data_IF_776705620427
#
_entry.id   IF_776705620427
#
_cell.length_a   1.000
_cell.length_b   1.000
_cell.length_c   1.000
_cell.angle_alpha   90.00
_cell.angle_beta   90.00
_cell.angle_gamma   90.00
#
_symmetry.space_group_name_H-M   'P 1'
#
loop_
_entity.id
_entity.type
_entity.pdbx_description
1 polymer ?
#
# COMPACT_ATOMS: atom_id res chain seq x y z
N UNK A 1 -20.45 -7.20 19.25
CA UNK A 1 -22.04 -7.79 19.12
C UNK A 1 -21.53 -9.26 18.30
N UNK A 2 -22.24 -10.32 18.74
CA UNK A 2 -22.01 -11.83 18.01
C UNK A 2 -23.58 -11.75 16.90
N UNK A 3 -22.62 -11.05 15.01
CA UNK A 3 -23.97 -11.44 14.48
C UNK A 3 -24.71 -12.75 14.26
N UNK A 4 -26.24 -12.87 14.08
CA UNK A 4 -26.58 -13.90 13.75
C UNK A 4 -25.96 -14.43 12.26
N UNK A 5 -25.93 -15.31 11.82
CA UNK A 5 -25.24 -16.15 11.07
C UNK A 5 -26.93 -16.65 9.70
N UNK A 6 -28.06 -16.73 10.99
CA UNK A 6 -29.33 -16.96 10.01
C UNK A 6 -29.53 -16.36 9.38
N UNK A 7 -29.93 -14.30 9.56
CA UNK A 7 -30.31 -13.67 8.65
C UNK A 7 -29.74 -13.26 7.61
N UNK A 8 -27.99 -13.80 6.97
CA UNK A 8 -27.71 -13.76 5.92
C UNK A 8 -27.30 -14.83 5.03
N UNK A 9 -27.62 -14.36 3.71
CA UNK A 9 -26.99 -15.53 2.34
C UNK A 9 -26.31 -15.65 1.73
N UNK A 10 -24.99 -14.80 2.35
CA UNK A 10 -23.99 -14.57 1.23
C UNK A 10 -23.05 -13.77 2.38
N UNK A 11 -21.97 -14.53 2.91
CA UNK A 11 -20.36 -14.14 3.37
C UNK A 11 -19.28 -13.84 3.12
N UNK A 12 -19.18 -12.56 2.27
CA UNK A 12 -17.94 -11.90 1.84
C UNK A 12 -16.52 -12.00 2.80
N UNK A 13 -15.34 -12.32 2.09
CA UNK A 13 -14.42 -12.75 2.95
C UNK A 13 -13.10 -11.89 2.15
N UNK A 14 -12.49 -10.96 2.39
CA UNK A 14 -11.68 -9.89 1.61
C UNK A 14 -10.24 -10.55 1.88
N UNK A 15 -9.26 -11.53 1.82
CA UNK A 15 -8.02 -11.54 1.60
C UNK A 15 -7.15 -10.76 0.78
N UNK A 16 -6.60 -9.97 1.53
CA UNK A 16 -5.74 -8.93 1.06
C UNK A 16 -3.85 -8.70 1.25
N UNK A 17 -3.88 -9.66 1.95
CA UNK A 17 -2.51 -9.86 2.64
C UNK A 17 -2.42 -11.30 2.94
N UNK A 18 -0.84 -11.95 2.78
CA UNK A 18 -0.82 -13.20 3.16
C UNK A 18 -0.63 -13.76 4.48
N UNK A 19 -0.77 -12.73 6.02
CA UNK A 19 -1.18 -13.08 7.34
C UNK A 19 -2.71 -13.51 7.54
N UNK A 20 -3.25 -13.12 6.24
CA UNK A 20 -5.17 -13.47 6.54
C UNK A 20 -5.18 -14.24 5.70
N UNK A 21 -4.88 -15.19 4.91
CA UNK A 21 -4.82 -16.19 4.52
C UNK A 21 -5.28 -17.28 5.14
N UNK A 22 -4.62 -17.73 6.48
CA UNK A 22 -5.09 -18.79 7.64
C UNK A 22 -6.44 -18.64 8.15
N UNK A 23 -6.31 -17.33 8.73
CA UNK A 23 -7.31 -16.94 9.55
C UNK A 23 -8.57 -17.05 8.83
N UNK A 24 -8.59 -16.51 7.40
CA UNK A 24 -9.55 -15.70 6.37
C UNK A 24 -10.67 -17.43 6.14
N UNK A 25 -9.43 -18.43 5.46
CA UNK A 25 -9.51 -19.79 5.14
C UNK A 25 -10.53 -20.68 6.37
N UNK A 26 -9.94 -20.49 7.84
CA UNK A 26 -10.44 -20.54 9.04
C UNK A 26 -11.72 -20.30 9.08
N UNK A 27 -11.97 -18.91 9.19
CA UNK A 27 -13.51 -19.10 8.99
C UNK A 27 -14.11 -18.99 8.10
N UNK A 28 -14.02 -19.34 7.02
CA UNK A 28 -14.86 -19.43 5.64
C UNK A 28 -15.14 -21.18 5.92
N UNK A 29 -14.25 -22.29 6.33
CA UNK A 29 -14.71 -23.25 7.00
C UNK A 29 -15.46 -23.34 7.70
N UNK A 30 -15.36 -22.55 9.12
CA UNK A 30 -15.96 -22.87 10.08
C UNK A 30 -17.43 -22.23 9.94
N UNK A 31 -17.94 -21.13 9.13
CA UNK A 31 -19.16 -20.88 8.21
C UNK A 31 -19.88 -21.59 7.67
N UNK A 32 -19.44 -22.76 6.29
CA UNK A 32 -19.69 -23.53 5.47
C UNK A 32 -20.03 -24.66 6.51
N UNK A 33 -19.54 -24.97 7.52
CA UNK A 33 -19.89 -26.16 8.20
C UNK A 33 -20.85 -25.99 9.42
N UNK A 34 -21.45 -24.65 10.36
CA UNK A 34 -22.18 -24.29 10.98
C UNK A 34 -23.42 -23.53 10.11
N UNK A 35 -23.20 -23.05 9.10
CA UNK A 35 -23.96 -22.24 8.74
C UNK A 35 -24.64 -22.71 7.04
N UNK A 36 -24.56 -23.98 6.70
CA UNK A 36 -24.41 -24.58 5.14
C UNK A 36 -25.51 -23.77 4.02
N UNK A 37 -26.22 -22.70 4.59
CA UNK A 37 -27.52 -22.26 4.05
C UNK A 37 -26.48 -20.69 3.03
N UNK A 38 -25.57 -20.25 3.90
CA UNK A 38 -24.43 -19.28 3.75
C UNK A 38 -23.64 -19.92 2.23
N UNK A 39 -23.80 -18.30 1.48
CA UNK A 39 -22.66 -18.66 0.02
C UNK A 39 -21.63 -18.00 0.56
N UNK A 40 -20.39 -18.82 0.53
CA UNK A 40 -19.05 -17.71 1.01
C UNK A 40 -18.87 -17.41 -0.33
N UNK A 41 -18.19 -16.13 -0.33
CA UNK A 41 -17.16 -15.24 -1.27
C UNK A 41 -15.76 -15.01 -1.15
N UNK A 42 -14.88 -15.17 -1.40
CA UNK A 42 -13.33 -15.46 -1.30
C UNK A 42 -12.81 -13.89 -2.22
N UNK A 43 -12.37 -12.70 -1.86
CA UNK A 43 -12.11 -11.55 -2.95
C UNK A 43 -10.59 -11.07 -1.77
N UNK A 44 -9.76 -9.89 -2.52
CA UNK A 44 -9.07 -9.35 -2.40
C UNK A 44 -7.82 -10.32 -3.13
N UNK A 45 -6.60 -9.07 -3.14
CA UNK A 45 -5.16 -9.14 -4.07
C UNK A 45 -4.40 -10.78 -3.56
N UNK A 46 -4.82 -11.52 -2.91
CA UNK A 46 -4.24 -12.65 -2.90
C UNK A 46 -4.79 -13.57 -3.49
N UNK A 47 -6.22 -13.88 -3.74
CA UNK A 47 -6.59 -14.48 -4.54
C UNK A 47 -6.56 -14.28 -5.75
N UNK A 48 -6.94 -12.93 -5.95
CA UNK A 48 -6.75 -12.89 -7.41
C UNK A 48 -5.42 -12.97 -8.45
N UNK A 49 -3.64 -12.60 -7.39
CA UNK A 49 -2.78 -13.17 -7.66
C UNK A 49 -2.57 -14.59 -7.62
N UNK A 50 -3.33 -15.27 -7.37
CA UNK A 50 -3.62 -16.90 -7.16
C UNK A 50 -4.72 -17.56 -8.24
N UNK A 51 -5.42 -16.76 -8.90
CA UNK A 51 -6.94 -17.08 -9.72
C UNK A 51 -6.43 -18.21 -10.51
N UNK A 52 -4.65 -18.84 -11.34
CA UNK A 52 -4.28 -19.45 -12.03
C UNK A 52 -4.08 -21.23 -11.54
N UNK A 53 -3.76 -21.08 -10.27
CA UNK A 53 -3.39 -22.04 -9.25
C UNK A 53 -5.21 -22.70 -8.77
N UNK A 54 -6.35 -22.18 -8.96
CA UNK A 54 -7.73 -22.54 -8.35
C UNK A 54 -7.87 -23.59 -9.33
N UNK A 55 -7.57 -23.75 -10.90
CA UNK A 55 -7.72 -24.93 -11.31
C UNK A 55 -7.63 -26.06 -10.78
N UNK A 56 -6.50 -26.27 -10.01
CA UNK A 56 -6.09 -27.55 -9.54
C UNK A 56 -6.53 -27.94 -7.64
N UNK A 57 -7.11 -26.86 -6.93
CA UNK A 57 -7.45 -26.53 -5.79
C UNK A 57 -8.95 -26.46 -5.62
N UNK A 58 -9.47 -27.88 -6.33
CA UNK A 58 -10.97 -28.32 -5.65
C UNK A 58 -11.23 -28.35 -4.57
N UNK A 59 -10.75 -28.86 -3.51
CA UNK A 59 -10.48 -28.85 -2.33
C UNK A 59 -10.91 -28.08 -1.38
N UNK A 60 -10.17 -26.36 -1.89
CA UNK A 60 -10.69 -25.16 -1.39
C UNK A 60 -12.32 -24.95 -1.48
N UNK A 61 -12.45 -24.86 -2.72
CA UNK A 61 -14.22 -24.89 -3.05
C UNK A 61 -15.23 -25.92 -2.17
N UNK A 62 -14.66 -26.82 -2.00
CA UNK A 62 -15.76 -28.20 -1.40
C UNK A 62 -15.93 -27.72 0.13
N UNK A 63 -14.26 -27.62 0.64
CA UNK A 63 -14.49 -27.63 2.07
C UNK A 63 -14.52 -26.25 2.77
N UNK A 64 -13.91 -24.96 1.90
CA UNK A 64 -13.98 -23.84 2.34
C UNK A 64 -14.88 -22.73 1.96
N UNK A 65 -15.01 -22.64 0.71
CA UNK A 65 -15.92 -21.71 -0.10
C UNK A 65 -16.88 -21.95 -1.07
N UNK A 66 -17.12 -21.46 -1.90
CA UNK A 66 -18.67 -21.66 -2.91
C UNK A 66 -17.72 -20.81 -4.24
N UNK A 67 -17.15 -19.12 -4.10
CA UNK A 67 -16.78 -18.48 -5.16
C UNK A 67 -15.56 -17.87 -4.62
N UNK A 68 -15.12 -17.45 -5.65
CA UNK A 68 -13.45 -16.11 -5.60
C UNK A 68 -14.20 -15.38 -6.70
N UNK A 69 -14.37 -14.22 -6.01
CA UNK A 69 -14.53 -12.78 -6.81
C UNK A 69 -12.77 -12.19 -7.23
N UNK A 70 -12.45 -11.96 -8.43
CA UNK A 70 -11.33 -11.84 -8.39
C UNK A 70 -11.00 -10.22 -9.02
N UNK A 71 -10.34 -9.35 -9.31
CA UNK A 71 -10.15 -8.21 -9.78
C UNK A 71 -10.80 -7.08 -8.71
N UNK A 72 -11.73 -6.54 -9.32
CA UNK A 72 -12.40 -5.38 -8.72
C UNK A 72 -13.90 -6.03 -8.28
N UNK A 73 -14.16 -6.11 -7.06
CA UNK A 73 -15.48 -6.93 -6.75
C UNK A 73 -16.75 -5.93 -6.32
N UNK A 74 -16.62 -4.85 -6.82
CA UNK A 74 -18.21 -3.89 -7.04
C UNK A 74 -19.55 -4.48 -7.48
N UNK A 75 -18.92 -4.32 -8.76
CA UNK A 75 -20.35 -4.80 -9.83
C UNK A 75 -20.36 -6.53 -9.73
N UNK A 76 -19.44 -7.09 -9.97
CA UNK A 76 -19.18 -8.89 -9.66
C UNK A 76 -20.10 -9.60 -8.98
N UNK A 77 -19.74 -8.43 -7.18
CA UNK A 77 -20.50 -8.92 -6.22
C UNK A 77 -22.02 -8.10 -5.84
N UNK A 78 -22.51 -7.44 -6.35
CA UNK A 78 -24.07 -6.68 -7.02
C UNK A 78 -24.38 -8.19 -7.65
N UNK A 79 -24.03 -8.06 -8.75
CA UNK A 79 -24.29 -9.63 -9.76
C UNK A 79 -24.61 -10.70 -8.87
N UNK A 80 -23.58 -10.83 -7.98
CA UNK A 80 -23.74 -12.51 -7.46
C UNK A 80 -24.96 -12.24 -6.23
N UNK A 81 -24.95 -11.70 -5.79
CA UNK A 81 -26.10 -10.77 -4.77
C UNK A 81 -27.66 -11.57 -5.55
N UNK A 82 -27.64 -10.40 -6.91
CA UNK A 82 -28.97 -10.57 -7.41
C UNK A 82 -28.97 -12.34 -8.04
N UNK A 83 -28.06 -12.92 -8.23
CA UNK A 83 -28.48 -14.03 -8.95
C UNK A 83 -28.48 -15.29 -7.76
N UNK A 84 -28.19 -15.34 -6.51
CA UNK A 84 -28.61 -15.64 -5.22
C UNK A 84 -29.72 -15.44 -4.64
N UNK A 85 -30.23 -14.41 -4.88
CA UNK A 85 -31.95 -14.06 -4.49
C UNK A 85 -32.21 -14.57 -5.72
N UNK A 86 -32.28 -14.60 -6.89
CA UNK A 86 -32.92 -14.92 -8.21
C UNK A 86 -33.16 -16.43 -8.66
N UNK A 87 -32.08 -16.79 -8.06
CA UNK A 87 -31.34 -18.57 -8.28
C UNK A 87 -31.29 -18.72 -10.03
N UNK A 88 -30.50 -17.53 -10.20
CA UNK A 88 -29.67 -17.22 -11.49
C UNK A 88 -28.30 -18.19 -11.39
N UNK A 89 -28.82 -19.10 -13.22
CA UNK A 89 -26.96 -19.91 -12.91
C UNK A 89 -26.03 -18.54 -12.70
N UNK A 90 -24.72 -19.02 -12.20
CA UNK A 90 -23.70 -18.34 -11.96
C UNK A 90 -22.80 -17.91 -12.77
N UNK A 91 -22.63 -18.27 -14.34
CA UNK A 91 -21.97 -18.58 -15.30
C UNK A 91 -22.09 -17.39 -15.97
N UNK A 92 -22.88 -15.93 -15.75
CA UNK A 92 -22.89 -15.01 -15.97
C UNK A 92 -22.11 -13.77 -14.97
N UNK A 93 -21.71 -14.33 -14.11
CA UNK A 93 -21.36 -12.84 -12.81
C UNK A 93 -19.92 -13.03 -12.93
N UNK A 94 -19.55 -11.71 -13.67
CA UNK A 94 -18.12 -11.30 -14.67
C UNK A 94 -17.16 -11.70 -13.21
N UNK A 95 -16.00 -12.42 -13.67
CA UNK A 95 -15.07 -12.18 -12.43
C UNK A 95 -14.89 -13.43 -11.51
N UNK A 96 -15.80 -14.23 -11.95
CA UNK A 96 -16.61 -14.83 -10.81
C UNK A 96 -15.64 -16.38 -11.10
N UNK A 97 -15.16 -16.98 -9.73
CA UNK A 97 -14.17 -18.72 -10.01
C UNK A 97 -15.09 -19.20 -9.57
N UNK A 98 -15.80 -20.31 -9.52
CA UNK A 98 -16.38 -21.05 -9.30
C UNK A 98 -16.53 -22.81 -9.18
N UNK A 99 -16.74 -23.50 -8.62
CA UNK A 99 -17.16 -25.03 -9.09
C UNK A 99 -18.59 -25.24 -9.76
N UNK A 100 -18.24 -25.92 -10.91
CA UNK A 100 -19.48 -26.97 -11.25
C UNK A 100 -18.93 -28.01 -11.70
N UNK A 101 -19.79 -29.10 -10.94
CA UNK A 101 -19.45 -30.40 -11.45
C UNK A 101 -18.16 -31.09 -11.60
N UNK A 102 -17.27 -30.53 -10.30
CA UNK A 102 -16.09 -30.82 -10.14
C UNK A 102 -15.24 -30.20 -10.87
N UNK A 103 -15.72 -29.34 -11.78
CA UNK A 103 -14.91 -28.58 -12.14
C UNK A 103 -15.05 -26.88 -12.04
N UNK A 104 -12.98 -26.45 -12.07
CA UNK A 104 -13.54 -25.03 -11.67
C UNK A 104 -13.58 -24.39 -13.26
N UNK A 105 -14.32 -23.32 -13.20
CA UNK A 105 -15.46 -22.55 -14.03
C UNK A 105 -14.32 -20.82 -13.72
N UNK A 106 -13.93 -20.14 -14.80
CA UNK A 106 -13.28 -19.20 -14.88
C UNK A 106 -14.38 -18.44 -15.88
N UNK A 107 -15.16 -17.40 -14.99
CA UNK A 107 -16.08 -16.78 -15.83
C UNK A 107 -15.37 -15.17 -16.72
N UNK A 108 -15.91 -14.80 -17.40
CA UNK A 108 -15.47 -13.34 -18.51
C UNK A 108 -14.65 -12.45 -17.05
N UNK A 109 -14.17 -12.20 -17.75
CA UNK A 109 -13.43 -10.79 -16.79
C UNK A 109 -14.07 -9.62 -17.30
N UNK A 110 -14.79 -8.43 -16.23
CA UNK A 110 -15.57 -7.37 -16.79
C UNK A 110 -14.17 -5.89 -16.66
N UNK A 111 -14.73 -5.17 -17.17
CA UNK A 111 -13.74 -3.89 -17.51
C UNK A 111 -14.47 -3.62 -16.16
N UNK A 112 -13.21 -2.63 -15.49
CA UNK A 112 -13.10 -2.29 -13.83
C UNK A 112 -14.15 -0.67 -14.16
N UNK A 113 -14.95 -0.66 -13.24
CA UNK A 113 -15.94 0.47 -12.84
C UNK A 113 -14.99 2.07 -12.97
N UNK A 114 -15.17 2.52 -13.94
CA UNK A 114 -15.40 4.10 -13.84
C UNK A 114 -14.89 5.41 -12.88
N UNK A 115 -13.72 5.68 -12.13
CA UNK A 115 -13.57 6.07 -10.89
C UNK A 115 -14.93 6.87 -10.49
N UNK A 116 -15.50 7.68 -11.12
CA UNK A 116 -16.25 8.85 -11.07
C UNK A 116 -17.94 8.02 -10.57
N UNK A 117 -18.23 6.25 -10.80
CA UNK A 117 -18.78 5.58 -10.39
C UNK A 117 -19.00 4.97 -9.04
N UNK A 118 -17.70 4.93 -8.25
CA UNK A 118 -17.53 4.32 -7.35
C UNK A 118 -18.49 5.06 -5.93
N UNK A 119 -18.50 4.43 -5.09
CA UNK A 119 -19.44 5.38 -4.08
C UNK A 119 -18.26 5.48 -3.11
N UNK A 120 -19.21 7.16 -2.48
CA UNK A 120 -17.96 7.69 -1.59
C UNK A 120 -17.93 6.28 -0.18
N UNK A 121 -16.76 6.23 0.50
CA UNK A 121 -17.22 4.96 1.17
C UNK A 121 -17.70 5.20 2.62
N UNK A 122 -18.01 4.36 3.50
CA UNK A 122 -19.28 4.39 4.72
C UNK A 122 -18.30 3.33 5.87
N UNK A 123 -18.76 3.82 6.93
CA UNK A 123 -18.21 3.44 8.19
C UNK A 123 -19.21 3.49 8.92
N UNK A 124 -20.38 3.32 8.44
CA UNK A 124 -21.40 3.20 9.82
C UNK A 124 -21.80 1.97 10.46
N UNK A 125 -21.46 1.04 9.73
CA UNK A 125 -21.72 -0.42 10.38
C UNK A 125 -20.50 -1.01 11.33
N UNK A 126 -19.08 -0.11 11.29
CA UNK A 126 -17.98 0.08 12.00
C UNK A 126 -18.39 0.97 13.76
N UNK A 127 -17.55 0.23 15.03
CA UNK A 127 -18.26 0.40 16.17
C UNK A 127 -16.40 1.88 16.39
N UNK A 128 -16.32 2.67 15.41
CA UNK A 128 -15.25 3.48 15.57
C UNK A 128 -14.99 3.91 16.76
N UNK A 129 -15.72 4.20 18.19
CA UNK A 129 -15.61 4.70 19.19
C UNK A 129 -15.08 3.57 20.06
N UNK A 130 -14.74 2.15 19.63
CA UNK A 130 -14.18 0.98 20.26
C UNK A 130 -12.77 0.60 19.52
N UNK A 131 -12.54 1.68 18.83
CA UNK A 131 -10.40 1.45 18.35
C UNK A 131 -9.84 2.48 19.53
N UNK A 132 -9.00 1.80 19.57
CA UNK A 132 -7.71 2.05 20.25
C UNK A 132 -7.25 3.44 19.83
N UNK A 133 -8.45 5.08 19.85
CA UNK A 133 -7.56 5.64 18.42
C UNK A 133 -8.51 6.80 19.71
N UNK A 134 -7.89 8.01 19.89
CA UNK A 134 -8.46 9.64 20.23
C UNK A 134 -9.60 9.71 19.72
N UNK A 135 -9.18 9.63 18.29
CA UNK A 135 -10.15 10.32 17.31
C UNK A 135 -10.08 9.27 15.89
N UNK A 136 -11.12 8.96 15.03
CA UNK A 136 -11.24 8.09 14.22
C UNK A 136 -10.07 8.72 13.08
N UNK A 137 -9.32 7.80 12.69
CA UNK A 137 -8.25 8.33 11.19
C UNK A 137 -9.18 7.50 10.08
N UNK A 138 -9.75 8.11 8.89
CA UNK A 138 -10.63 7.26 8.30
C UNK A 138 -9.75 6.70 6.86
N UNK A 139 -9.56 6.13 6.45
CA UNK A 139 -8.50 5.79 4.57
C UNK A 139 -9.65 6.07 3.98
N UNK A 140 -8.99 6.95 2.98
CA UNK A 140 -9.78 7.50 1.89
C UNK A 140 -8.82 7.17 0.78
N UNK A 141 -9.32 6.88 -0.29
CA UNK A 141 -8.48 6.78 -1.84
C UNK A 141 -8.81 7.10 -3.15
N UNK A 142 -7.88 8.15 -3.04
CA UNK A 142 -8.40 9.21 -4.36
C UNK A 142 -7.90 8.32 -5.96
N UNK A 143 -7.12 7.71 -5.72
CA UNK A 143 -6.84 6.90 -7.06
C UNK A 143 -6.26 5.15 -7.02
N UNK A 144 -6.77 4.62 -7.92
CA UNK A 144 -6.82 3.18 -7.62
C UNK A 144 -5.34 2.71 -9.10
N UNK A 145 -4.77 2.14 -8.61
CA UNK A 145 -3.11 1.89 -9.90
C UNK A 145 -1.99 2.83 -9.14
N UNK A 146 -1.03 2.21 -9.84
CA UNK A 146 0.10 3.54 -9.69
C UNK A 146 -0.16 4.11 -11.13
N UNK A 147 -0.29 5.41 -11.02
CA UNK A 147 0.36 6.65 -12.34
C UNK A 147 1.29 6.23 -12.80
N UNK A 148 2.72 5.73 -12.35
CA UNK A 148 4.00 5.32 -13.13
C UNK A 148 3.88 3.91 -13.42
N UNK A 149 3.56 2.96 -12.70
CA UNK A 149 3.29 1.65 -12.92
C UNK A 149 4.74 1.04 -13.69
N UNK A 150 5.79 1.28 -13.83
CA UNK A 150 7.27 0.89 -14.51
C UNK A 150 8.20 0.19 -13.19
N UNK A 151 8.02 0.28 -12.23
CA UNK A 151 8.60 0.16 -11.20
C UNK A 151 9.50 -1.86 -11.04
N UNK A 152 10.53 -2.15 -11.84
CA UNK A 152 10.68 -3.83 -12.06
C UNK A 152 10.04 -4.95 -11.40
N UNK A 153 10.20 -4.24 -9.92
CA UNK A 153 10.24 -5.14 -8.58
C UNK A 153 8.65 -5.27 -8.36
N UNK A 154 7.81 -4.10 -8.55
CA UNK A 154 6.57 -3.70 -7.86
C UNK A 154 5.40 -4.35 -8.90
N UNK A 155 4.53 -5.17 -8.29
CA UNK A 155 3.03 -5.77 -8.27
C UNK A 155 2.08 -4.87 -8.45
N UNK A 156 2.16 -3.15 -7.53
CA UNK A 156 0.57 -2.95 -7.88
C UNK A 156 -0.35 -1.95 -9.27
N UNK A 157 0.58 -2.75 -10.15
CA UNK A 157 0.09 -2.21 -11.44
C UNK A 157 -0.86 -3.86 -11.88
N UNK A 158 -0.33 -4.76 -11.67
CA UNK A 158 -1.22 -5.92 -11.37
C UNK A 158 -2.18 -6.11 -10.94
N UNK A 159 -1.93 -5.73 -9.77
CA UNK A 159 -3.35 -5.84 -9.07
C UNK A 159 -4.26 -5.08 -9.60
N UNK A 160 -4.23 -3.96 -9.70
CA UNK A 160 -5.21 -3.17 -10.21
C UNK A 160 -5.15 -3.10 -12.41
N UNK A 161 -4.93 -4.96 -12.68
CA UNK A 161 -5.14 -4.73 -13.93
C UNK A 161 -4.31 -3.60 -15.21
N UNK A 162 -3.34 -3.19 -14.31
CA UNK A 162 -2.17 -2.08 -15.09
C UNK A 162 -2.63 -0.52 -15.59
N UNK A 163 -4.03 -0.55 -14.94
CA UNK A 163 -4.99 0.40 -15.40
C UNK A 163 -4.78 1.34 -14.02
N UNK A 164 -4.10 2.65 -13.99
CA UNK A 164 -4.62 3.77 -12.91
C UNK A 164 -5.53 5.28 -13.55
N UNK A 165 -6.59 5.19 -12.52
CA UNK A 165 -7.87 5.21 -12.51
C UNK A 165 -7.94 6.55 -11.20
N UNK A 166 -8.29 7.67 -11.18
CA UNK A 166 -8.29 8.47 -10.25
C UNK A 166 -9.80 9.46 -9.92
N UNK A 167 -9.99 9.87 -9.10
CA UNK A 167 -11.46 10.46 -9.04
C UNK A 167 -10.96 12.06 -9.23
N UNK A 168 -12.03 12.87 -9.38
CA UNK A 168 -11.93 14.05 -9.84
C UNK A 168 -11.85 14.93 -8.67
N UNK A 169 -10.60 15.76 -8.51
CA UNK A 169 -10.09 16.44 -7.50
C UNK A 169 -11.24 17.44 -6.76
N UNK A 170 -11.80 17.77 -7.35
CA UNK A 170 -13.11 18.57 -7.07
C UNK A 170 -14.04 17.53 -6.07
N UNK A 171 -14.18 16.49 -6.26
CA UNK A 171 -14.82 15.54 -5.97
C UNK A 171 -14.69 14.91 -4.32
N UNK A 172 -13.02 14.63 -4.58
CA UNK A 172 -12.34 14.29 -3.48
C UNK A 172 -12.44 15.18 -2.26
N UNK A 173 -12.41 16.72 -2.77
CA UNK A 173 -12.78 17.58 -1.71
C UNK A 173 -14.09 17.54 -0.92
N UNK A 174 -14.87 16.88 -1.99
CA UNK A 174 -16.45 17.24 -1.35
C UNK A 174 -16.65 16.06 -0.70
N UNK A 175 -16.31 14.56 -0.75
CA UNK A 175 -16.00 13.46 0.37
C UNK A 175 -15.33 13.56 1.21
N UNK A 176 -14.42 14.36 1.37
CA UNK A 176 -13.59 14.63 2.68
C UNK A 176 -14.43 15.63 3.46
N UNK A 177 -14.71 16.51 2.98
CA UNK A 177 -15.73 17.67 3.63
C UNK A 177 -17.44 16.81 3.90
N UNK A 178 -17.38 15.55 3.11
CA UNK A 178 -19.11 15.11 3.83
C UNK A 178 -18.24 14.03 4.95
N UNK A 179 -17.26 13.36 5.10
CA UNK A 179 -16.82 12.02 5.47
C UNK A 179 -16.57 12.72 6.69
N UNK A 180 -15.66 14.26 6.58
CA UNK A 180 -15.37 14.86 7.65
C UNK A 180 -16.75 15.54 8.91
N UNK A 181 -17.69 15.60 8.71
CA UNK A 181 -18.94 16.16 9.45
C UNK A 181 -19.58 15.45 9.58
N UNK A 182 -19.64 13.77 8.86
CA UNK A 182 -20.81 12.68 8.88
C UNK A 182 -19.83 12.20 10.49
N UNK A 183 -18.54 11.93 10.31
CA UNK A 183 -17.83 10.84 11.37
C UNK A 183 -16.92 11.77 12.36
N UNK A 184 -17.03 13.30 12.33
CA UNK A 184 -16.91 14.30 13.38
C UNK A 184 -15.80 13.95 13.32
N UNK A 185 -14.86 13.97 12.34
CA UNK A 185 -13.26 13.70 12.24
C UNK A 185 -12.62 14.58 11.27
N UNK A 186 -11.27 15.26 11.15
CA UNK A 186 -10.37 16.07 10.47
C UNK A 186 -9.38 15.38 9.89
N UNK A 187 -9.64 13.69 10.61
CA UNK A 187 -8.13 13.35 9.82
C UNK A 187 -8.15 11.80 9.04
N UNK A 188 -7.83 11.93 8.34
CA UNK A 188 -7.82 10.88 7.07
C UNK A 188 -6.20 10.09 6.83
N UNK A 189 -6.10 9.13 6.13
CA UNK A 189 -5.05 8.50 5.27
C UNK A 189 -5.29 8.04 4.01
N UNK A 190 -4.63 9.01 3.27
CA UNK A 190 -4.84 8.47 1.58
C UNK A 190 -3.96 7.35 1.39
N UNK A 191 -4.82 6.45 1.08
CA UNK A 191 -3.95 4.95 0.91
C UNK A 191 -3.68 4.28 -0.49
N UNK A 192 -3.82 5.69 -1.37
CA UNK A 192 -3.31 5.52 -2.88
C UNK A 192 -1.91 5.08 -2.49
N UNK A 193 -1.56 4.53 -3.86
CA UNK A 193 -0.19 3.48 -4.36
C UNK A 193 1.06 4.85 -4.37
N UNK A 194 0.66 5.86 -4.91
CA UNK A 194 1.20 6.91 -5.64
C UNK A 194 0.46 8.21 -6.19
N UNK A 195 -0.16 9.36 -5.68
CA UNK A 195 -0.72 10.27 -5.75
C UNK A 195 0.25 11.01 -6.46
N UNK A 196 -0.42 11.45 -8.42
CA UNK A 196 0.57 12.04 -9.13
C UNK A 196 1.10 13.64 -8.66
N UNK A 197 2.01 14.39 -9.05
CA UNK A 197 2.35 15.75 -8.05
C UNK A 197 1.08 16.62 -8.97
N UNK A 198 0.37 16.55 -10.30
CA UNK A 198 -0.34 17.47 -10.73
C UNK A 198 -1.56 17.05 -10.10
N UNK A 199 -2.27 15.65 -9.82
CA UNK A 199 -3.27 15.46 -8.88
C UNK A 199 -3.10 15.97 -7.61
N UNK A 200 -2.22 16.12 -6.80
CA UNK A 200 -1.87 16.51 -5.31
C UNK A 200 -2.06 18.03 -5.86
N UNK A 201 -1.77 18.80 -6.12
CA UNK A 201 -1.38 20.38 -6.36
C UNK A 201 -2.95 20.35 -6.53
N UNK A 202 -4.30 19.99 -7.78
CA UNK A 202 -4.99 20.56 -8.01
C UNK A 202 -5.95 19.94 -6.77
N UNK A 203 -5.79 18.69 -5.85
CA UNK A 203 -6.80 18.32 -5.06
C UNK A 203 -6.70 18.86 -3.57
N UNK A 204 -4.93 19.87 -3.83
CA UNK A 204 -4.80 20.65 -2.39
C UNK A 204 -5.45 22.22 -2.37
N UNK A 205 -5.41 22.34 -3.40
CA UNK A 205 -5.88 23.60 -4.10
C UNK A 205 -8.00 23.27 -4.13
N UNK A 206 -8.50 22.45 -4.23
CA UNK A 206 -9.75 22.45 -4.17
C UNK A 206 -10.24 22.13 -2.71
N UNK A 207 -9.43 21.35 -1.45
CA UNK A 207 -9.32 21.27 -0.48
C UNK A 207 -9.12 22.56 0.13
N UNK A 208 -8.63 23.61 0.00
CA UNK A 208 -8.10 24.93 0.46
C UNK A 208 -9.50 25.65 0.13
N UNK A 209 -9.75 25.86 -1.08
CA UNK A 209 -10.74 26.40 -1.72
C UNK A 209 -12.49 26.30 -1.23
N UNK A 210 -12.45 24.87 -0.37
CA UNK A 210 -13.69 24.69 -0.12
C UNK A 210 -13.62 24.80 1.40
N UNK A 211 -12.15 25.17 2.15
CA UNK A 211 -11.86 25.49 3.31
C UNK A 211 -12.36 23.66 4.53
N UNK A 212 -11.74 22.63 3.63
CA UNK A 212 -11.89 21.71 4.76
C UNK A 212 -11.00 21.48 5.63
N UNK A 213 -11.06 21.91 6.78
CA UNK A 213 -10.39 20.99 7.69
C UNK A 213 -9.81 19.21 7.76
N UNK A 214 -8.56 19.54 7.13
CA UNK A 214 -8.24 18.15 7.01
C UNK A 214 -6.75 17.63 7.53
N UNK A 215 -6.53 16.70 8.35
CA UNK A 215 -5.06 16.18 8.91
C UNK A 215 -4.50 14.97 8.16
N UNK A 216 -3.55 14.80 7.30
CA UNK A 216 -3.75 13.82 7.24
C UNK A 216 -1.95 13.32 6.41
N UNK A 217 -2.08 11.93 5.60
CA UNK A 217 -0.86 11.75 5.26
C UNK A 217 -0.98 10.80 3.78
N UNK A 218 -0.22 10.68 3.24
CA UNK A 218 0.06 10.35 1.41
C UNK A 218 1.17 10.22 1.30
N UNK A 219 1.32 8.98 -0.20
CA UNK A 219 2.42 8.38 -0.54
C UNK A 219 2.53 9.14 -1.81
N UNK A 220 3.88 9.48 -2.07
CA UNK A 220 4.08 10.27 -3.40
C UNK A 220 5.49 9.68 -3.83
N UNK A 221 5.74 9.79 -5.11
CA UNK A 221 7.03 9.51 -6.16
C UNK A 221 7.47 10.06 -6.24
N UNK A 222 9.48 10.26 -6.25
CA UNK A 222 9.83 11.34 -6.30
C UNK A 222 9.90 11.47 -8.34
N UNK A 223 9.47 12.83 -8.06
CA UNK A 223 9.23 13.51 -9.70
C UNK A 223 10.40 14.51 -10.48
N UNK A 224 10.82 14.07 -11.59
CA UNK A 224 12.19 15.20 -12.13
C UNK A 224 11.22 16.43 -12.92
N UNK A 225 11.96 17.25 -12.99
CA UNK A 225 11.41 18.53 -13.11
C UNK A 225 10.79 19.69 -12.38
N UNK A 226 10.07 20.81 -12.76
CA UNK A 226 9.20 21.55 -11.63
C UNK A 226 8.22 21.03 -11.01
N UNK A 227 7.45 19.83 -11.00
CA UNK A 227 6.54 19.31 -10.93
C UNK A 227 6.01 19.27 -9.42
N UNK A 228 7.62 18.85 -8.82
CA UNK A 228 7.58 18.85 -7.06
C UNK A 228 8.21 20.14 -6.78
N UNK A 229 7.27 21.40 -6.98
CA UNK A 229 8.06 22.37 -6.76
C UNK A 229 8.11 23.08 -5.26
N UNK A 230 8.40 24.06 -4.57
CA UNK A 230 8.14 24.51 -2.82
C UNK A 230 6.92 24.71 -3.07
N UNK A 231 6.37 25.42 -3.78
CA UNK A 231 4.50 25.88 -3.97
C UNK A 231 3.58 24.63 -3.95
N UNK A 232 3.94 23.89 -4.65
CA UNK A 232 3.38 22.69 -4.58
C UNK A 232 3.54 22.21 -2.69
N UNK A 233 4.42 21.98 -2.08
CA UNK A 233 4.47 22.04 -0.97
C UNK A 233 3.95 22.18 -0.05
N UNK A 234 4.05 23.68 -0.09
CA UNK A 234 3.34 24.66 0.44
C UNK A 234 1.97 25.00 0.05
N UNK A 235 1.27 24.47 -0.65
CA UNK A 235 0.01 23.91 -0.83
C UNK A 235 -0.61 23.14 -0.15
N UNK A 236 0.36 22.11 -0.75
CA UNK A 236 -0.47 20.41 0.26
C UNK A 236 0.02 20.70 1.94
N UNK A 237 1.05 21.53 2.07
CA UNK A 237 0.86 21.36 3.82
C UNK A 237 -0.46 22.09 4.35
N UNK A 238 -0.71 23.53 3.73
CA UNK A 238 -2.00 23.88 3.81
C UNK A 238 -3.25 22.98 3.59
N UNK A 239 -3.39 22.39 2.82
CA UNK A 239 -4.43 21.39 2.81
C UNK A 239 -4.41 20.66 4.00
N UNK A 240 -3.98 20.32 4.51
CA UNK A 240 -3.77 19.30 5.79
C UNK A 240 -2.47 17.96 5.51
N UNK A 241 -2.08 17.88 4.80
CA UNK A 241 -1.12 16.77 4.91
C UNK A 241 0.24 17.29 5.84
N UNK A 242 0.16 16.59 6.38
CA UNK A 242 1.33 16.03 7.71
C UNK A 242 2.69 15.21 7.76
N UNK A 243 2.40 14.55 6.99
CA UNK A 243 3.44 13.18 6.62
C UNK A 243 2.91 13.07 5.00
N UNK A 244 4.67 12.91 4.52
CA UNK A 244 4.36 12.19 3.33
C UNK A 244 5.29 10.87 3.46
N UNK A 245 4.87 9.92 2.36
CA UNK A 245 6.02 8.88 2.18
C UNK A 245 6.46 8.71 1.04
N UNK A 246 7.71 8.90 1.03
CA UNK A 246 8.39 8.37 -0.32
C UNK A 246 9.34 6.94 -0.91
N UNK A 247 9.03 6.65 -1.50
CA UNK A 247 9.57 5.36 -2.52
C UNK A 247 10.58 5.91 -2.72
N UNK A 248 12.17 6.08 -1.85
CA UNK A 248 13.85 5.86 -2.08
C UNK A 248 13.71 5.11 -3.07
N UNK A 249 13.95 4.13 -2.42
CA UNK A 249 14.46 2.35 -2.88
C UNK A 249 15.98 2.41 -3.00
N UNK A 250 16.52 3.29 -3.27
CA UNK A 250 17.67 3.30 -3.81
C UNK A 250 18.25 4.80 -3.76
N UNK A 251 19.37 5.32 -2.98
CA UNK A 251 20.33 6.81 -3.70
C UNK A 251 21.16 6.78 -4.79
N UNK A 252 20.88 5.20 -5.51
CA UNK A 252 22.15 5.29 -6.62
C UNK A 252 21.40 5.30 -7.95
N UNK A 253 21.61 5.88 -8.80
CA UNK A 253 21.34 6.47 -9.89
C UNK A 253 21.31 5.28 -10.73
N UNK A 254 22.34 4.09 -10.80
CA UNK A 254 22.04 2.89 -11.98
C UNK A 254 21.04 1.94 -11.12
N UNK A 255 21.03 1.89 -9.87
CA UNK A 255 20.17 1.01 -9.62
C UNK A 255 19.00 1.59 -9.93
N UNK A 256 18.79 3.16 -9.64
CA UNK A 256 17.14 4.02 -9.73
C UNK A 256 16.96 3.94 -11.17
N UNK A 257 17.78 3.73 -12.29
CA UNK A 257 18.01 3.31 -13.67
C UNK A 257 17.07 1.75 -13.56
N UNK A 258 17.67 1.16 -13.30
CA UNK A 258 17.49 -0.66 -13.06
C UNK A 258 15.63 -0.71 -13.24
N UNK A 259 15.86 -0.48 -11.78
CA UNK A 259 14.67 -0.66 -11.06
C UNK A 259 13.25 0.07 -11.94
N UNK A 260 14.11 1.13 -12.90
CA UNK A 260 12.88 2.23 -13.78
C UNK A 260 12.12 2.94 -13.05
N UNK A 261 12.45 3.60 -11.58
CA UNK A 261 12.04 4.27 -11.17
C UNK A 261 11.51 5.95 -11.18
N UNK A 262 12.65 6.07 -12.60
CA UNK A 262 12.15 7.33 -13.31
C UNK A 262 12.30 8.68 -12.59
N UNK A 263 13.58 8.32 -11.73
CA UNK A 263 14.32 9.75 -10.56
C UNK A 263 15.53 9.35 -10.63
N UNK A 264 16.42 10.56 -10.16
CA UNK A 264 17.97 10.87 -9.85
C UNK A 264 18.10 11.18 -8.32
N UNK A 265 18.94 10.53 -7.88
CA UNK A 265 19.70 11.12 -6.78
C UNK A 265 19.56 12.79 -5.98
N UNK A 266 19.65 13.31 -7.14
CA UNK A 266 19.50 14.90 -7.30
C UNK A 266 18.19 15.64 -7.12
N UNK A 267 17.29 14.74 -7.95
CA UNK A 267 15.72 15.12 -7.92
C UNK A 267 15.24 14.19 -6.38
N UNK A 268 15.27 13.21 -6.13
CA UNK A 268 15.19 12.94 -4.49
C UNK A 268 15.74 13.85 -3.52
N UNK A 269 16.69 14.49 -3.31
CA UNK A 269 17.64 15.65 -2.74
C UNK A 269 16.63 17.04 -2.72
N UNK A 270 15.97 17.60 -3.87
CA UNK A 270 15.42 18.44 -3.93
C UNK A 270 14.32 18.07 -3.72
N UNK A 271 13.56 17.17 -3.90
CA UNK A 271 11.79 16.76 -3.52
C UNK A 271 11.61 17.17 -2.06
N UNK A 272 12.88 16.83 -1.40
CA UNK A 272 12.82 15.69 0.52
C UNK A 272 12.57 17.26 0.97
N UNK A 273 14.06 18.10 -0.15
CA UNK A 273 14.04 19.51 1.05
C UNK A 273 13.03 20.56 0.58
N UNK A 274 12.10 20.67 -0.78
CA UNK A 274 10.97 21.31 -0.76
C UNK A 274 9.87 21.04 0.20
N UNK A 275 9.62 19.73 0.59
CA UNK A 275 8.64 19.23 1.22
C UNK A 275 9.05 19.27 2.78
N UNK A 276 10.02 18.87 2.90
CA UNK A 276 10.65 19.57 5.00
C UNK A 276 10.71 20.96 4.63
N UNK A 277 10.51 21.48 3.82
CA UNK A 277 10.71 23.31 4.38
C UNK A 277 9.84 24.20 4.38
N UNK A 278 8.58 23.05 3.85
CA UNK A 278 7.35 23.56 3.72
C UNK A 278 6.37 22.96 5.32
N UNK A 279 6.90 22.36 6.18
CA UNK A 279 6.93 21.74 7.29
C UNK A 279 5.98 20.24 7.00
N UNK A 280 5.96 19.76 6.44
CA UNK A 280 5.93 18.46 6.20
C UNK A 280 7.40 17.50 6.63
N UNK A 281 6.72 16.27 7.44
CA UNK A 281 7.28 15.10 7.64
C UNK A 281 7.31 14.04 6.93
N UNK A 282 8.77 14.33 6.01
CA UNK A 282 9.02 13.07 5.11
C UNK A 282 9.93 11.89 5.87
N UNK A 283 8.75 10.74 5.54
CA UNK A 283 9.02 8.98 5.61
C UNK A 283 9.47 8.36 4.16
N UNK A 284 10.52 7.97 4.56
CA UNK A 284 10.88 7.33 3.11
C UNK A 284 11.42 5.43 3.37
N UNK A 285 10.72 4.91 1.94
CA UNK A 285 10.63 3.17 2.22
C UNK A 285 12.24 2.98 1.10
N UNK A 286 13.01 2.01 1.68
CA UNK A 286 14.22 1.63 0.76
C UNK A 286 14.32 -0.03 1.21
N UNK A 287 15.22 -0.40 0.10
CA UNK A 287 15.68 -1.44 0.39
C UNK A 287 16.92 -1.59 -0.26
N UNK A 288 17.84 -2.84 0.56
CA UNK A 288 18.94 -3.62 -0.13
C UNK A 288 18.78 -4.87 -0.69
N UNK A 289 20.13 -5.41 -1.09
CA UNK A 289 19.70 -6.23 -2.26
C UNK A 289 19.44 -6.64 -3.59
N UNK A 290 18.96 -5.55 -3.94
CA UNK A 290 18.45 -5.72 -5.21
C UNK A 290 19.50 -6.34 -6.49
N UNK A 291 19.07 -7.46 -7.30
CA UNK A 291 19.90 -8.27 -8.25
C UNK A 291 21.00 -7.55 -8.77
N UNK A 292 22.14 -7.34 -8.82
CA UNK A 292 22.97 -6.60 -9.30
C UNK A 292 23.33 -5.22 -8.48
N UNK A 293 22.81 -4.98 -7.10
CA UNK A 293 23.35 -4.19 -6.12
C UNK A 293 24.67 -4.39 -6.11
N UNK A 294 26.27 -3.86 -6.08
CA UNK A 294 27.09 -3.99 -4.81
C UNK A 294 26.83 -3.35 -3.81
N UNK A 295 28.05 -3.26 -3.10
CA UNK A 295 28.17 -3.19 -1.51
C UNK A 295 28.13 -1.36 -1.83
N UNK A 296 29.20 -0.81 -2.86
CA UNK A 296 29.59 0.40 -2.52
C UNK A 296 28.13 1.18 -3.07
N UNK A 297 27.00 0.71 -4.14
CA UNK A 297 25.92 1.13 -4.16
C UNK A 297 24.68 1.21 -3.01
N UNK A 298 24.75 0.36 -2.09
CA UNK A 298 23.83 0.60 -0.95
C UNK A 298 24.79 1.19 -0.13
N UNK A 299 26.02 1.03 -0.01
CA UNK A 299 26.75 2.32 0.45
C UNK A 299 26.42 3.90 0.39
N UNK A 300 26.26 4.11 -0.73
CA UNK A 300 25.38 5.75 -1.48
C UNK A 300 24.27 5.96 -1.04
N UNK A 301 23.41 4.93 -0.98
CA UNK A 301 22.04 4.94 0.06
C UNK A 301 22.00 5.55 1.44
N UNK A 302 22.80 4.54 2.14
CA UNK A 302 23.38 4.99 3.40
C UNK A 302 23.85 6.56 3.86
N UNK A 303 24.94 6.54 3.15
CA UNK A 303 25.68 7.72 2.52
C UNK A 303 23.98 9.11 2.34
N UNK A 304 23.61 8.86 1.73
CA UNK A 304 22.55 9.72 1.43
C UNK A 304 21.82 10.01 2.33
N UNK A 305 20.85 8.92 2.86
CA UNK A 305 19.94 8.85 4.06
C UNK A 305 21.17 9.21 5.37
N UNK A 306 22.34 9.21 5.84
CA UNK A 306 22.44 9.98 6.63
C UNK A 306 22.62 11.57 6.47
N UNK A 307 22.94 11.85 5.68
CA UNK A 307 23.39 13.56 5.27
C UNK A 307 22.10 13.73 4.94
N UNK A 308 20.94 13.43 5.40
CA UNK A 308 19.92 14.16 5.01
C UNK A 308 18.92 13.84 6.23
N UNK A 309 19.38 12.89 6.92
CA UNK A 309 18.97 12.74 8.37
C UNK A 309 18.49 13.72 8.76
N UNK A 310 17.69 13.44 10.67
CA UNK A 310 17.94 14.86 11.47
C UNK A 310 18.93 15.28 11.99
N UNK A 311 20.09 14.69 11.99
CA UNK A 311 21.24 14.88 12.11
C UNK A 311 22.24 15.59 11.15
N UNK A 312 21.97 15.27 10.09
CA UNK A 312 22.38 15.85 8.63
C UNK A 312 21.70 17.61 8.66
N UNK A 313 21.31 17.11 7.09
CA UNK A 313 20.02 18.48 6.71
C UNK A 313 18.52 18.68 7.39
N UNK A 314 17.85 17.65 7.94
CA UNK A 314 17.29 17.71 8.36
C UNK A 314 15.93 17.89 7.35
N UNK A 315 16.28 16.62 6.23
CA UNK A 315 14.76 17.00 4.78
C UNK A 315 14.19 15.58 5.52
N UNK A 316 14.95 14.45 6.18
CA UNK A 316 14.01 13.13 6.07
C UNK A 316 13.91 12.84 8.07
N UNK A 317 13.30 12.50 8.33
CA UNK A 317 12.66 12.66 9.25
C UNK A 317 12.08 11.37 9.93
N UNK A 318 12.02 10.29 9.21
CA UNK A 318 11.92 8.74 9.48
C UNK A 318 12.48 7.67 8.46
N UNK A 319 12.39 6.33 8.67
CA UNK A 319 12.91 5.11 7.77
C UNK A 319 12.08 4.30 7.68
N UNK A 320 11.82 3.69 6.58
CA UNK A 320 11.33 1.82 6.96
C UNK A 320 11.91 0.90 5.75
N UNK A 321 12.84 0.28 6.44
CA UNK A 321 14.23 -0.35 5.40
C UNK A 321 13.50 -1.67 5.12
N UNK A 322 13.63 -2.47 4.38
CA UNK A 322 13.71 -3.87 3.96
C UNK A 322 14.93 -4.76 2.92
N UNK A 323 14.51 -5.81 3.26
CA UNK A 323 15.58 -6.28 2.25
C UNK A 323 14.52 -6.69 1.14
N UNK A 324 15.13 -6.94 -0.13
CA UNK A 324 14.37 -7.07 -1.42
C UNK A 324 13.72 -8.19 -1.65
N UNK A 325 12.83 -8.42 -2.09
CA UNK A 325 11.55 -9.53 -1.90
C UNK A 325 10.94 -9.23 -3.47
N UNK A 326 11.58 -10.43 -3.89
CA UNK A 326 11.21 -11.00 -5.06
C UNK A 326 9.77 -11.07 -5.17
N UNK A 327 8.29 -10.45 -5.80
CA UNK A 327 7.03 -10.83 -5.33
C UNK A 327 6.86 -11.51 -6.90
N UNK A 328 5.97 -12.54 -7.12
CA UNK A 328 5.20 -13.12 -8.16
C UNK A 328 4.64 -11.63 -8.55
N UNK A 329 4.12 -11.95 -10.34
CA UNK A 329 3.49 -10.88 -11.37
C UNK A 329 4.76 -9.45 -10.95
N UNK A 330 5.68 -9.42 -10.79
CA UNK A 330 6.72 -8.32 -10.95
C UNK A 330 7.60 -8.59 -12.54
N UNK A 331 7.90 -7.11 -12.78
CA UNK A 331 8.66 -7.24 -14.16
C UNK A 331 9.99 -8.35 -13.60
N UNK A 332 10.77 -8.20 -13.01
CA UNK A 332 11.57 -8.98 -12.36
C UNK A 332 11.31 -10.66 -12.31
N UNK A 333 10.14 -11.12 -11.79
CA UNK A 333 9.61 -11.80 -11.72
C UNK A 333 9.51 -13.01 -13.28
N UNK A 334 8.84 -12.10 -14.20
CA UNK A 334 8.85 -12.50 -15.52
C UNK A 334 10.20 -12.50 -16.32
N UNK A 335 11.01 -11.73 -15.90
CA UNK A 335 12.14 -11.41 -16.58
C UNK A 335 13.30 -11.65 -16.14
N UNK A 336 13.30 -12.33 -15.41
CA UNK A 336 14.61 -12.57 -13.99
C UNK A 336 16.00 -12.73 -15.06
N UNK A 337 16.32 -13.27 -15.58
CA UNK A 337 17.53 -13.23 -16.63
C UNK A 337 17.76 -11.73 -17.01
N UNK A 338 17.13 -10.93 -17.49
CA UNK A 338 17.37 -9.42 -17.61
C UNK A 338 18.13 -8.80 -16.24
N UNK A 339 17.73 -9.21 -15.35
CA UNK A 339 18.15 -8.81 -13.85
C UNK A 339 18.96 -9.30 -12.98
N UNK A 340 19.76 -10.51 -13.99
CA UNK A 340 20.97 -11.27 -13.60
C UNK A 340 20.32 -12.45 -12.35
N UNK A 341 19.38 -12.03 -11.94
CA UNK A 341 18.70 -13.64 -11.32
C UNK A 341 18.86 -14.81 -12.31
N UNK A 342 19.60 -15.70 -11.29
CA UNK A 342 19.81 -17.04 -11.80
C UNK A 342 18.89 -18.16 -11.46
N UNK A 343 18.15 -18.16 -10.48
CA UNK A 343 17.11 -19.65 -10.23
C UNK A 343 15.82 -18.42 -9.84
N UNK A 344 14.86 -19.11 -9.81
CA UNK A 344 14.04 -18.43 -8.46
C UNK A 344 13.43 -19.72 -8.09
N UNK A 345 13.32 -19.46 -6.18
CA UNK A 345 13.26 -20.98 -5.73
C UNK A 345 11.75 -20.98 -5.21
N UNK A 346 11.58 -22.04 -6.07
CA UNK A 346 9.54 -22.76 -5.87
C UNK A 346 9.70 -23.52 -4.50
N UNK A 347 9.48 -23.52 -3.72
CA UNK A 347 8.69 -24.21 -2.98
C UNK A 347 7.71 -25.39 -2.86
N UNK A 348 7.52 -26.26 -2.83
CA UNK A 348 6.47 -27.40 -3.11
C UNK A 348 5.20 -26.81 -1.75
N UNK A 349 5.87 -27.02 -0.57
CA UNK A 349 4.73 -26.74 0.75
C UNK A 349 4.38 -25.38 0.43
N UNK A 350 5.05 -24.51 -0.15
CA UNK A 350 4.39 -23.15 -0.13
C UNK A 350 3.47 -23.07 -1.19
N UNK A 351 2.78 -23.32 -1.92
CA UNK A 351 1.90 -23.00 -3.37
C UNK A 351 1.08 -22.01 -3.53
N UNK A 352 0.52 -21.16 -2.29
CA UNK A 352 0.28 -19.89 -2.31
C UNK A 352 0.93 -18.86 -1.84
N UNK A 353 2.34 -18.56 -2.36
CA UNK A 353 3.74 -17.97 -2.07
C UNK A 353 3.25 -16.58 -2.95
N UNK A 354 3.34 -15.66 -2.23
CA UNK A 354 3.55 -14.30 -3.29
C UNK A 354 4.76 -13.46 -3.14
N UNK A 355 6.25 -14.06 -2.55
CA UNK A 355 7.58 -14.18 -2.39
C UNK A 355 8.14 -14.84 -2.09
N UNK A 356 9.59 -14.82 -3.20
CA UNK A 356 9.98 -16.01 -3.82
C UNK A 356 11.22 -15.81 -3.23
N UNK A 357 12.33 -17.22 -2.60
CA UNK A 357 13.80 -16.78 -2.63
C UNK A 357 13.83 -17.00 -3.92
N UNK A 358 15.19 -16.85 -4.29
CA UNK A 358 16.36 -16.55 -5.67
C UNK A 358 17.71 -16.69 -5.45
N UNK A 359 18.26 -17.04 -6.05
CA UNK A 359 19.37 -17.29 -6.82
C UNK A 359 20.31 -15.53 -7.20
N UNK A 360 21.28 -15.56 -7.18
CA UNK A 360 21.67 -14.04 -8.67
C UNK A 360 22.80 -14.80 -9.24
N UNK A 361 23.44 -13.50 -10.18
CA UNK A 361 24.24 -14.23 -10.87
C UNK A 361 25.78 -12.97 -10.87
N UNK A 362 25.49 -11.67 -10.48
CA UNK A 362 25.30 -10.81 -9.62
C UNK A 362 25.10 -9.90 -8.80
N UNK A 363 25.80 -9.12 -7.91
CA UNK A 363 25.20 -8.55 -6.82
C UNK A 363 25.77 -8.50 -5.15
N UNK A 364 25.64 -8.37 -4.37
CA UNK A 364 25.62 -8.81 -3.24
C UNK A 364 25.25 -10.25 -2.57
N UNK A 365 25.70 -10.86 -2.76
CA UNK A 365 25.19 -12.22 -2.29
C UNK A 365 24.60 -11.98 -0.60
N UNK A 366 23.15 -12.90 -0.45
CA UNK A 366 22.15 -12.42 0.90
C UNK A 366 23.09 -12.59 2.27
N UNK A 367 24.24 -12.74 2.63
CA UNK A 367 24.74 -12.88 3.68
C UNK A 367 25.53 -11.46 3.83
N UNK A 368 26.35 -10.57 2.79
CA UNK A 368 26.20 -9.36 2.97
C UNK A 368 25.26 -8.49 2.43
N UNK A 369 24.19 -8.67 1.95
CA UNK A 369 22.85 -7.93 2.22
C UNK A 369 22.12 -7.74 3.97
N UNK A 370 22.64 -8.57 4.10
CA UNK A 370 21.76 -8.73 5.49
C UNK A 370 22.84 -8.04 6.83
N UNK A 371 24.21 -7.76 6.50
CA UNK A 371 25.01 -7.36 6.95
C UNK A 371 25.05 -5.76 6.65
N UNK A 372 25.17 -4.92 5.16
CA UNK A 372 24.44 -4.05 4.95
C UNK A 372 23.45 -3.57 5.40
N UNK A 373 21.94 -4.34 5.83
CA UNK A 373 21.05 -3.94 6.29
C UNK A 373 21.15 -3.77 7.62
N UNK A 374 22.06 -4.56 8.78
CA UNK A 374 22.06 -4.65 9.81
C UNK A 374 22.83 -3.43 10.41
N UNK A 375 24.80 -3.00 9.47
CA UNK A 375 24.97 -1.87 9.55
C UNK A 375 23.89 -0.67 9.53
N UNK A 376 22.84 -0.11 8.80
CA UNK A 376 22.07 0.77 8.20
C UNK A 376 21.38 0.47 9.43
N UNK A 377 20.95 -0.35 9.66
CA UNK A 377 19.81 -0.15 11.30
C UNK A 377 20.52 0.12 12.61
N UNK A 378 21.85 0.00 12.63
CA UNK A 378 22.68 0.38 13.36
C UNK A 378 22.97 2.18 13.30
N UNK A 379 23.46 2.61 12.03
CA UNK A 379 23.58 3.79 11.52
C UNK A 379 21.72 4.77 11.88
N UNK A 380 20.33 4.43 11.54
CA UNK A 380 19.00 5.05 11.57
C UNK A 380 19.11 5.45 13.35
N UNK A 381 19.80 4.40 13.83
CA UNK A 381 19.81 4.34 15.36
C UNK A 381 20.39 6.01 16.34
N UNK A 382 21.17 5.86 15.68
CA UNK A 382 22.37 7.12 15.31
C UNK A 382 22.11 8.39 15.25
N UNK A 383 21.60 8.45 13.58
CA UNK A 383 20.88 9.19 13.02
C UNK A 383 19.90 9.96 12.93
N UNK A 384 18.46 9.43 13.63
CA UNK A 384 17.47 9.72 14.05
C UNK A 384 16.86 9.82 14.85
N UNK A 385 17.20 10.55 16.04
CA UNK A 385 16.75 10.46 17.39
C UNK A 385 15.44 10.44 17.69
N UNK A 386 14.53 10.97 16.71
CA UNK A 386 12.82 10.40 16.93
C UNK A 386 12.52 9.36 16.68
N UNK A 387 13.19 8.55 16.39
CA UNK A 387 13.09 6.88 16.15
C UNK A 387 12.42 6.31 17.32
N UNK A 388 12.86 6.51 18.21
CA UNK A 388 12.32 6.71 19.52
C UNK A 388 10.61 6.59 19.93
N UNK A 389 10.08 7.59 19.45
CA UNK A 389 9.06 8.27 19.21
C UNK A 389 7.45 7.07 18.08
N UNK A 390 8.91 7.21 16.65
CA UNK A 390 7.91 7.33 15.60
C UNK A 390 7.82 5.52 15.53
N UNK A 391 8.81 4.93 15.79
CA UNK A 391 9.26 3.43 15.47
C UNK A 391 7.79 2.82 16.15
N UNK A 392 6.98 3.14 17.85
CA UNK A 392 6.08 2.45 18.94
C UNK A 392 5.04 2.90 18.35
N UNK A 393 4.58 4.02 17.50
CA UNK A 393 3.37 4.25 16.88
C UNK A 393 2.88 4.11 15.71
N UNK A 394 1.89 3.51 15.02
CA UNK A 394 1.19 3.31 13.99
C UNK A 394 1.38 4.64 13.29
N UNK A 395 1.68 4.91 12.00
CA UNK A 395 0.93 6.19 11.25
C UNK A 395 -0.11 6.55 11.60
N UNK A 396 -0.96 6.34 11.84
CA UNK A 396 -2.21 7.15 11.98
C UNK A 396 -2.01 7.73 13.58
N UNK A 397 -1.39 6.90 14.24
CA UNK A 397 -1.11 7.49 15.87
C UNK A 397 0.16 8.79 15.63
N UNK A 398 1.06 8.30 15.07
CA UNK A 398 2.01 9.45 14.43
C UNK A 398 1.30 10.72 13.95
N UNK A 399 0.38 10.72 13.02
CA UNK A 399 -0.24 11.92 12.23
C UNK A 399 -1.18 12.72 13.63
N UNK A 400 -1.56 11.84 14.22
CA UNK A 400 -2.26 12.49 15.70
C UNK A 400 -1.43 13.24 16.30
N UNK A 401 -0.22 13.07 16.97
CA UNK A 401 0.96 13.75 17.28
C UNK A 401 1.39 14.64 16.33
N UNK A 402 1.84 14.41 15.18
CA UNK A 402 2.25 15.71 14.54
C UNK A 402 1.40 16.59 14.72
N UNK A 403 -0.53 16.43 14.64
CA UNK A 403 -1.16 17.53 14.62
C UNK A 403 -1.32 18.50 16.08
N UNK A 404 -0.80 17.16 16.78
CA UNK A 404 -0.94 18.15 18.31
C UNK A 404 0.05 18.78 18.47
N UNK A 405 1.76 18.49 18.06
CA UNK A 405 2.74 18.59 18.72
C UNK A 405 3.73 19.80 17.59
N UNK A 406 3.24 19.67 16.06
CA UNK A 406 4.35 19.65 15.55
C UNK A 406 5.65 18.93 14.92
N UNK A 407 6.29 19.12 13.86
CA UNK A 407 7.23 18.51 13.16
C UNK A 407 8.40 19.02 14.27
N UNK A 408 8.74 20.35 14.48
CA UNK A 408 9.64 20.96 15.03
C UNK A 408 9.85 20.41 16.43
N UNK A 409 8.46 20.47 17.22
CA UNK A 409 8.69 19.88 18.65
C UNK A 409 8.81 18.68 19.01
N UNK A 410 8.30 17.75 18.03
CA UNK A 410 8.45 16.12 18.16
C UNK A 410 10.15 16.14 17.73
N UNK A 411 10.76 16.90 16.70
CA UNK A 411 12.09 16.79 16.54
C UNK A 411 12.47 17.28 18.40
N UNK A 412 12.49 18.11 18.66
CA UNK A 412 13.26 18.92 20.20
C UNK A 412 13.18 18.12 21.12
N UNK A 413 11.44 17.12 21.01
CA UNK A 413 11.67 16.52 22.71
C UNK A 413 12.20 14.90 22.30
N UNK A 414 12.41 14.53 21.15
CA UNK A 414 13.30 13.91 20.29
C UNK A 414 14.92 13.43 20.91
N UNK A 415 15.45 14.83 20.19
CA UNK A 415 16.87 15.36 20.75
C UNK A 415 16.51 15.69 22.23
N UNK A 416 16.40 16.61 22.95
CA UNK A 416 16.28 16.18 24.56
C UNK A 416 16.13 15.24 25.63
N UNK A 417 15.75 13.97 25.04
CA UNK A 417 15.48 12.36 25.47
C UNK A 417 16.73 11.94 25.03
N UNK A 418 17.38 12.21 24.21
CA UNK A 418 18.98 11.91 23.95
C UNK A 418 20.12 12.30 24.48
N UNK A 419 19.68 13.07 25.10
CA UNK A 419 21.25 14.04 26.23
C UNK A 419 21.09 13.30 27.35
N UNK A 420 20.00 12.86 28.18
CA UNK A 420 20.26 12.07 29.30
C UNK A 420 20.62 10.90 29.20
N UNK A 421 21.89 11.09 30.12
CA UNK A 421 22.71 9.34 30.36
C UNK A 421 21.91 8.25 30.91
#
# INVERSE_FOLDING_TARGET
EKADWNDYGLVGISIIHSGQVIPGLTLARLLRKRFPHLHIVIGGSVFNRHADLLDNKQALFKDFFHSVIVSEGEKPLEELVNHLKTGQALATVPNLIYMDDEKVIHNTKAEALPYDQLVCPTFDQLPLEKYLMPYPVLPYMSSRGCYWGKCTFCTHSFIYDSYYRKENETRVAEEIDYLSKKYKTKYFTFSDEAISPNAFNRMSKEILKKGVEMRSLGMLKFESGDKESPELFEDVHRAGFLMLFFGLESANDRILSIIDKGCDQATEKSVLKNSSDAGIWNHLYLFFGFPTEEREEAEDTIRFTVENSETGTGHIHSVGQSIFALEKDSAIYHNPGKFKVDRIIHDPDRDMAIVFDFDIKAGMPREEVMDVYEHFDSVIEETFPSRKIWNYLSREHFLLYLDRFGKEEILNMAHSASVEP
#
